data_IF_042383967363
#
_entry.id   IF_042383967363
#
_cell.length_a   1.000
_cell.length_b   1.000
_cell.length_c   1.000
_cell.angle_alpha   90.00
_cell.angle_beta   90.00
_cell.angle_gamma   90.00
#
_symmetry.space_group_name_H-M   'P 1'
#
loop_
_entity.id
_entity.type
_entity.pdbx_description
1 polymer ?
#
# COMPACT_ATOMS: atom_id res chain seq x y z
N UNK A 1 27.15 -4.19 -3.24
CA UNK A 1 26.34 -2.49 -1.94
C UNK A 1 25.59 -1.54 -3.24
N UNK A 2 24.58 -1.98 -3.54
CA UNK A 2 23.68 -1.03 -4.52
C UNK A 2 23.29 0.06 -3.61
N UNK A 3 23.93 1.22 -3.93
CA UNK A 3 23.65 2.46 -3.96
C UNK A 3 21.92 2.70 -4.34
N UNK A 4 21.25 2.35 -3.64
CA UNK A 4 19.80 2.91 -3.57
C UNK A 4 19.96 4.68 -3.82
N UNK A 5 19.53 4.84 -5.25
CA UNK A 5 19.66 6.03 -5.32
C UNK A 5 18.36 6.52 -4.82
N UNK A 6 17.59 7.24 -3.74
CA UNK A 6 16.39 7.38 -3.78
C UNK A 6 15.34 8.71 -4.16
N UNK A 7 14.49 9.03 -5.25
CA UNK A 7 14.17 9.79 -5.91
C UNK A 7 13.43 10.65 -4.54
N UNK A 8 13.89 12.29 -4.99
CA UNK A 8 13.58 13.07 -4.34
C UNK A 8 12.28 13.52 -4.70
N UNK A 9 11.68 13.45 -3.75
CA UNK A 9 10.03 14.00 -3.71
C UNK A 9 9.51 14.89 -4.57
N UNK A 10 10.01 16.04 -4.04
CA UNK A 10 9.76 17.04 -5.36
C UNK A 10 9.82 17.39 -6.56
N UNK A 11 10.73 16.82 -6.97
CA UNK A 11 11.31 16.41 -8.18
C UNK A 11 10.55 15.71 -9.43
N UNK A 12 9.38 14.70 -8.75
CA UNK A 12 8.71 13.75 -9.49
C UNK A 12 7.09 14.11 -9.44
N UNK A 13 6.54 14.63 -10.83
CA UNK A 13 5.26 14.42 -11.41
C UNK A 13 4.09 13.77 -10.42
N UNK A 14 3.12 13.83 -9.78
CA UNK A 14 2.90 12.79 -9.50
C UNK A 14 2.14 11.80 -9.84
N UNK A 15 1.67 11.59 -11.31
CA UNK A 15 1.31 10.79 -12.49
C UNK A 15 2.31 9.68 -12.39
N UNK A 16 3.73 10.46 -12.55
CA UNK A 16 4.98 9.62 -13.11
C UNK A 16 5.04 9.05 -11.42
N UNK A 17 4.83 9.35 -10.23
CA UNK A 17 5.18 8.91 -9.07
C UNK A 17 4.24 7.57 -8.59
N UNK A 18 2.99 7.83 -9.06
CA UNK A 18 2.06 6.99 -8.86
C UNK A 18 2.48 5.67 -9.79
N UNK A 19 3.22 5.75 -10.97
CA UNK A 19 3.65 4.73 -11.50
C UNK A 19 4.67 4.02 -11.47
N UNK A 20 5.55 5.02 -11.04
CA UNK A 20 6.62 4.02 -10.47
C UNK A 20 6.47 3.08 -9.26
N UNK A 21 5.33 4.05 -8.23
CA UNK A 21 5.25 3.03 -7.31
C UNK A 21 4.00 1.51 -7.47
N UNK A 22 3.65 2.11 -8.57
CA UNK A 22 2.35 0.06 -9.26
C UNK A 22 3.14 -0.45 -9.59
N UNK A 23 4.52 -0.31 -10.62
CA UNK A 23 5.75 -1.00 -10.93
C UNK A 23 6.47 -1.47 -9.90
N UNK A 24 6.91 -0.98 -8.79
CA UNK A 24 8.29 -1.82 -7.67
C UNK A 24 7.07 -2.56 -7.11
N UNK A 25 5.21 -2.45 -6.55
CA UNK A 25 4.35 -3.43 -6.12
C UNK A 25 4.34 -5.04 -6.95
N UNK A 26 4.44 -4.01 -8.48
CA UNK A 26 4.01 -5.46 -9.24
C UNK A 26 5.31 -6.57 -9.61
N UNK A 27 6.88 -5.55 -9.19
CA UNK A 27 7.93 -6.17 -8.94
C UNK A 27 8.25 -7.19 -7.65
N UNK A 28 7.52 -6.52 -6.64
CA UNK A 28 7.33 -6.83 -5.29
C UNK A 28 6.46 -8.57 -5.14
N UNK A 29 5.23 -8.53 -6.26
CA UNK A 29 4.63 -9.49 -6.54
C UNK A 29 5.33 -10.53 -7.08
N UNK A 30 5.45 -9.97 -8.29
CA UNK A 30 6.57 -11.32 -8.97
C UNK A 30 7.81 -11.96 -8.71
N UNK A 31 8.54 -11.49 -7.64
CA UNK A 31 9.42 -11.85 -6.73
C UNK A 31 8.78 -12.40 -5.23
N UNK A 32 7.68 -12.83 -5.22
CA UNK A 32 6.82 -13.04 -3.70
C UNK A 32 7.75 -12.21 -2.97
N UNK A 33 7.94 -11.14 -2.67
CA UNK A 33 8.33 -10.56 -1.79
C UNK A 33 6.86 -9.64 -0.72
N UNK A 34 5.69 -9.59 -1.61
CA UNK A 34 4.45 -9.25 -0.95
C UNK A 34 3.89 -10.39 -1.31
N UNK A 35 3.03 -10.75 -0.36
CA UNK A 35 1.54 -11.81 -0.65
C UNK A 35 0.42 -11.07 -0.12
N UNK A 36 -0.27 -10.67 -1.64
CA UNK A 36 -1.97 -10.29 -0.90
C UNK A 36 -2.59 -10.63 -0.33
N UNK A 37 -3.13 -9.92 0.53
CA UNK A 37 -4.37 -10.49 1.77
C UNK A 37 -5.11 -9.38 1.86
N UNK A 38 -6.04 -9.92 2.00
CA UNK A 38 -7.46 -8.76 2.47
C UNK A 38 -7.16 -9.02 3.71
N UNK A 39 -8.17 -7.83 3.86
CA UNK A 39 -8.73 -7.20 5.73
C UNK A 39 -7.55 -6.97 6.36
N UNK A 40 -5.92 -6.93 5.78
CA UNK A 40 -4.36 -6.63 6.36
C UNK A 40 -3.80 -5.68 5.80
N UNK A 41 -3.67 -4.57 6.37
CA UNK A 41 -2.66 -3.48 5.67
C UNK A 41 -1.44 -3.75 5.62
N UNK A 42 -0.81 -4.06 6.66
CA UNK A 42 0.46 -4.74 6.28
C UNK A 42 0.89 -5.59 7.80
N UNK A 43 1.27 -6.75 7.21
CA UNK A 43 1.64 -7.63 8.16
C UNK A 43 3.19 -8.34 7.95
N UNK A 44 4.16 -7.87 8.55
CA UNK A 44 4.98 -8.43 9.08
C UNK A 44 5.42 -9.67 9.63
N UNK A 45 5.21 -10.30 9.24
CA UNK A 45 5.81 -11.72 10.05
C UNK A 45 6.67 -11.45 11.25
N UNK A 46 8.00 -10.95 11.31
CA UNK A 46 8.29 -10.57 12.40
C UNK A 46 8.77 -9.32 12.80
N UNK A 47 8.11 -8.44 12.58
CA UNK A 47 7.57 -7.01 13.16
C UNK A 47 6.99 -6.59 14.40
N UNK A 48 6.44 -7.82 15.06
CA UNK A 48 5.74 -7.73 16.67
C UNK A 48 6.89 -7.97 17.20
N UNK A 49 8.65 -7.77 16.75
CA UNK A 49 9.86 -7.69 17.61
C UNK A 49 10.68 -6.51 17.49
N UNK A 50 9.75 -5.42 16.44
CA UNK A 50 10.43 -3.77 16.26
C UNK A 50 10.55 -3.50 17.57
N UNK A 51 11.32 -3.15 18.33
CA UNK A 51 11.55 -2.54 19.78
C UNK A 51 11.68 -1.44 19.42
N UNK A 52 11.60 -0.59 20.28
CA UNK A 52 12.57 1.02 20.99
C UNK A 52 13.38 1.20 19.70
N UNK A 53 14.57 0.35 19.66
CA UNK A 53 15.71 0.78 18.91
C UNK A 53 15.77 0.68 17.48
N UNK A 54 14.17 0.15 16.65
CA UNK A 54 14.08 0.64 15.44
C UNK A 54 13.06 1.58 14.75
N UNK A 55 12.69 2.77 16.02
CA UNK A 55 11.99 3.46 15.82
C UNK A 55 12.78 4.86 14.59
N UNK A 56 13.95 4.83 14.33
CA UNK A 56 14.52 5.54 13.48
C UNK A 56 14.65 5.17 12.53
N UNK A 57 14.96 3.97 12.06
CA UNK A 57 14.84 3.08 10.90
C UNK A 57 13.89 3.54 9.88
N UNK A 58 14.36 3.48 8.26
CA UNK A 58 13.12 3.44 7.51
C UNK A 58 12.85 2.56 7.29
N UNK A 59 11.19 2.56 7.04
CA UNK A 59 10.09 1.91 6.53
C UNK A 59 10.77 0.56 5.68
N UNK A 60 11.40 0.81 5.04
CA UNK A 60 12.18 -0.07 3.85
C UNK A 60 13.03 -1.07 4.23
N UNK A 61 13.81 -0.17 5.04
CA UNK A 61 15.09 -0.99 6.04
C UNK A 61 14.22 -1.98 6.70
N UNK A 62 13.07 -1.75 7.61
CA UNK A 62 12.46 -3.43 7.66
C UNK A 62 12.23 -4.57 7.15
N UNK A 63 10.99 -3.58 5.59
CA UNK A 63 10.58 -4.27 5.13
C UNK A 63 11.23 -5.41 4.26
N UNK A 64 12.51 -4.68 3.92
CA UNK A 64 13.80 -5.47 2.88
C UNK A 64 14.47 -6.88 4.12
N UNK A 65 14.16 -6.77 5.44
CA UNK A 65 14.73 -7.70 6.11
C UNK A 65 13.65 -8.85 6.20
N UNK A 66 12.48 -8.79 5.58
CA UNK A 66 11.34 -9.42 5.49
C UNK A 66 11.47 -10.77 4.55
N UNK A 67 11.32 -11.97 4.53
CA UNK A 67 11.23 -13.13 4.01
C UNK A 67 10.31 -12.38 2.84
N UNK A 68 9.01 -12.43 3.59
CA UNK A 68 7.73 -11.44 2.61
C UNK A 68 7.30 -11.05 3.72
N UNK A 69 6.38 -10.32 3.24
CA UNK A 69 5.14 -9.21 3.71
C UNK A 69 3.54 -9.92 3.14
N UNK A 70 2.77 -9.92 4.36
CA UNK A 70 1.14 -10.15 3.82
C UNK A 70 0.63 -8.63 3.99
N UNK A 71 0.17 -8.21 2.89
CA UNK A 71 -0.31 -6.99 2.77
C UNK A 71 -2.00 -6.83 1.70
N UNK A 72 -2.67 -5.54 1.70
CA UNK A 72 -3.57 -5.20 1.14
C UNK A 72 -2.92 -4.61 -0.15
N UNK A 73 -4.15 -4.01 -0.96
CA UNK A 73 -4.18 -3.15 -1.91
C UNK A 73 -2.80 -1.78 -0.96
N UNK A 74 -3.91 -1.33 -0.11
CA UNK A 74 -3.17 0.33 -0.03
C UNK A 74 -1.64 -0.42 0.69
N UNK A 75 -1.67 -1.56 1.25
CA UNK A 75 -0.34 -1.67 2.36
C UNK A 75 0.51 -2.08 1.50
N UNK A 76 0.19 -2.56 0.10
CA UNK A 76 1.25 -2.66 -1.18
C UNK A 76 1.90 -1.34 -1.83
N UNK A 77 0.57 -0.59 -1.79
CA UNK A 77 1.13 0.79 -2.44
C UNK A 77 2.11 1.49 -1.66
N UNK A 78 1.98 1.49 0.31
CA UNK A 78 2.68 2.26 1.12
C UNK A 78 4.29 1.95 0.90
N UNK A 79 4.13 0.07 0.90
CA UNK A 79 5.37 -0.30 0.74
C UNK A 79 6.09 0.06 -0.26
N UNK A 80 5.47 -0.03 -1.36
CA UNK A 80 6.73 0.29 -2.63
C UNK A 80 6.53 2.12 -2.53
N UNK A 81 5.90 2.75 -1.90
CA UNK A 81 6.12 3.97 -1.92
C UNK A 81 7.68 4.30 -0.85
N UNK A 82 7.64 3.85 0.18
CA UNK A 82 8.71 3.96 1.09
C UNK A 82 9.90 3.62 0.40
N UNK A 83 9.86 2.17 -0.46
CA UNK A 83 11.19 1.60 -0.97
C UNK A 83 11.54 2.81 -1.97
N UNK A 84 10.91 3.08 -2.57
CA UNK A 84 11.21 4.10 -4.17
C UNK A 84 11.93 5.62 -3.63
N UNK A 85 10.76 6.32 -2.04
CA UNK A 85 10.61 7.52 -1.81
C UNK A 85 11.58 8.05 -0.52
N UNK A 86 11.91 6.41 0.05
CA UNK A 86 12.45 6.48 1.08
C UNK A 86 12.42 7.46 2.56
N UNK A 87 11.22 7.58 2.51
CA UNK A 87 10.70 9.39 3.67
C UNK A 87 9.99 8.66 4.63
N UNK A 88 9.95 7.34 4.87
CA UNK A 88 8.90 7.05 6.18
C UNK A 88 9.18 6.26 6.94
N UNK A 89 9.46 6.85 8.15
CA UNK A 89 9.97 6.42 9.21
C UNK A 89 9.42 5.14 10.12
N UNK A 90 9.43 4.13 10.75
CA UNK A 90 8.77 3.28 11.50
C UNK A 90 8.00 3.77 12.15
N UNK A 91 8.84 5.17 13.08
CA UNK A 91 7.85 5.85 14.16
C UNK A 91 6.70 6.33 13.42
N UNK A 92 6.67 6.74 12.55
CA UNK A 92 5.40 6.80 11.96
C UNK A 92 4.00 5.84 12.06
N UNK A 93 4.07 4.54 12.45
CA UNK A 93 3.19 3.67 12.34
C UNK A 93 3.67 2.86 13.85
N UNK A 94 4.29 3.29 14.85
CA UNK A 94 4.07 2.88 16.02
C UNK A 94 3.06 3.63 17.09
N UNK A 95 2.89 2.39 17.20
CA UNK A 95 1.81 3.30 18.92
C UNK A 95 2.72 2.42 19.79
N UNK A 96 1.34 2.13 21.27
CA UNK A 96 2.19 1.86 22.40
C UNK A 96 2.13 0.30 22.32
N UNK A 97 1.65 -0.45 21.38
CA UNK A 97 1.71 -1.33 21.29
C UNK A 97 2.49 -2.59 20.79
N UNK A 98 3.60 -1.34 19.84
CA UNK A 98 4.47 -1.79 18.55
C UNK A 98 3.93 -1.16 17.76
N UNK A 99 4.74 -1.89 16.74
CA UNK A 99 4.41 -1.66 15.09
C UNK A 99 2.91 -2.31 14.58
N UNK A 100 1.88 -0.83 14.18
CA UNK A 100 0.72 -1.45 13.99
C UNK A 100 0.34 -0.74 12.68
N UNK A 101 0.28 -1.12 11.41
CA UNK A 101 -0.77 -1.01 10.14
C UNK A 101 -2.08 -1.30 9.81
N UNK A 102 -2.11 -1.72 10.94
CA UNK A 102 -3.80 -2.12 11.06
C UNK A 102 -5.14 -1.45 11.41
N UNK A 103 -6.10 -0.90 11.01
CA UNK A 103 -7.18 0.19 11.14
C UNK A 103 -7.92 -0.35 12.33
N UNK A 104 -7.74 -1.21 13.41
CA UNK A 104 -7.97 -1.19 14.76
C UNK A 104 -8.42 -0.34 16.02
N UNK A 105 -7.48 0.80 15.85
CA UNK A 105 -7.76 1.85 16.55
C UNK A 105 -7.49 3.34 15.68
N UNK A 106 -8.42 3.85 15.41
CA UNK A 106 -8.74 4.69 14.53
C UNK A 106 -7.77 5.76 13.81
N UNK A 107 -6.84 5.89 14.36
CA UNK A 107 -5.74 6.67 14.28
C UNK A 107 -4.72 6.29 12.99
N UNK A 108 -4.37 4.64 12.87
CA UNK A 108 -3.62 4.44 11.91
C UNK A 108 -3.99 4.37 10.36
N UNK A 109 -5.37 4.52 10.17
CA UNK A 109 -5.85 4.34 9.06
C UNK A 109 -5.63 5.53 7.97
N UNK A 110 -5.59 7.29 9.28
CA UNK A 110 -5.05 8.16 8.44
C UNK A 110 -3.83 8.04 8.38
N UNK A 111 -2.69 7.47 8.82
CA UNK A 111 -1.10 7.59 8.85
C UNK A 111 -0.98 6.42 7.22
N UNK A 112 -1.39 5.68 7.50
CA UNK A 112 -1.51 4.94 6.40
C UNK A 112 -1.81 5.53 4.73
N UNK A 113 -3.20 6.54 5.12
CA UNK A 113 -3.79 7.13 3.89
C UNK A 113 -3.49 8.57 3.66
N UNK A 114 -2.72 8.76 4.74
CA UNK A 114 -1.65 10.74 4.54
C UNK A 114 -0.29 10.19 3.69
N UNK A 115 0.21 8.99 3.66
CA UNK A 115 1.43 8.81 3.47
C UNK A 115 1.15 8.86 1.70
N UNK A 116 0.23 7.83 1.29
CA UNK A 116 -0.06 7.72 -0.10
C UNK A 116 -0.98 8.85 -0.37
N UNK A 117 -1.83 9.94 -0.17
CA UNK A 117 -2.46 11.44 -0.62
C UNK A 117 -1.18 11.91 -1.20
N UNK A 118 0.00 12.26 -1.02
CA UNK A 118 1.16 13.31 -1.67
C UNK A 118 1.53 12.45 -3.20
N UNK A 119 0.61 11.06 -3.33
CA UNK A 119 0.43 10.61 -4.81
C UNK A 119 -0.78 10.26 -5.41
N UNK A 120 -1.58 9.82 -4.96
CA UNK A 120 -2.99 9.25 -4.68
C UNK A 120 -4.25 10.42 -4.43
N UNK A 121 -5.02 10.51 -5.40
CA UNK A 121 -6.40 11.00 -4.53
C UNK A 121 -7.27 10.13 -3.88
N UNK A 122 -7.94 10.51 -2.67
CA UNK A 122 -8.69 9.80 -1.49
C UNK A 122 -9.63 9.00 -2.47
N UNK A 123 -10.46 9.62 -3.27
CA UNK A 123 -11.61 8.52 -4.53
C UNK A 123 -10.64 7.50 -4.90
N UNK A 124 -9.05 7.68 -5.68
CA UNK A 124 -8.39 6.88 -5.98
C UNK A 124 -8.52 5.54 -5.20
N UNK A 125 -7.82 5.88 -3.82
CA UNK A 125 -7.10 4.88 -2.79
C UNK A 125 -8.60 4.61 -2.55
N UNK A 126 -9.66 5.19 -2.22
CA UNK A 126 -11.04 4.38 -2.05
C UNK A 126 -11.60 3.48 -2.73
N UNK A 127 -11.09 3.49 -4.09
CA UNK A 127 -11.60 2.63 -4.97
C UNK A 127 -10.49 2.02 -5.54
N UNK A 128 -9.39 1.68 -5.27
CA UNK A 128 -8.53 1.17 -4.97
C UNK A 128 -9.01 -0.21 -4.20
N UNK A 129 -8.76 0.08 -2.79
CA UNK A 129 -9.41 -0.60 -1.67
C UNK A 129 -10.59 -1.66 -2.09
N UNK A 130 -11.36 -0.54 -2.16
CA UNK A 130 -12.68 -1.61 -2.50
C UNK A 130 -12.88 -2.23 -3.65
N UNK A 131 -12.28 -2.12 -4.49
CA UNK A 131 -11.88 -3.29 -5.99
C UNK A 131 -11.42 -4.41 -5.32
N UNK A 132 -10.39 -4.02 -4.69
CA UNK A 132 -8.91 -5.35 -3.64
C UNK A 132 -9.78 -6.26 -2.70
N UNK A 133 -10.53 -5.62 -1.84
CA UNK A 133 -11.57 -5.94 -0.95
C UNK A 133 -12.91 -7.02 -1.64
N UNK A 134 -13.58 -6.22 -2.53
CA UNK A 134 -14.49 -6.65 -3.47
C UNK A 134 -15.80 -6.35 -2.37
N UNK A 135 -15.89 -5.54 -1.70
CA UNK A 135 -16.87 -4.92 -1.01
C UNK A 135 -16.92 -3.46 -1.01
N UNK A 136 -18.38 -2.91 -0.98
CA UNK A 136 -18.68 -1.91 -1.55
C UNK A 136 -18.69 -0.45 -0.26
N UNK A 137 -17.68 -1.48 1.30
CA UNK A 137 -17.26 0.06 2.13
C UNK A 137 -15.93 -0.35 2.41
N UNK A 138 -15.02 -0.07 2.03
CA UNK A 138 -13.80 0.04 2.63
C UNK A 138 -13.58 1.15 3.67
N UNK A 139 -12.66 0.89 4.65
CA UNK A 139 -12.78 1.64 5.65
C UNK A 139 -12.19 3.22 5.14
N UNK A 140 -11.14 3.58 3.90
CA UNK A 140 -11.21 4.53 2.97
C UNK A 140 -12.27 5.17 2.54
N UNK A 141 -13.52 4.03 2.64
CA UNK A 141 -14.75 4.29 1.87
C UNK A 141 -15.71 4.78 2.36
N UNK A 142 -16.11 5.29 3.45
CA UNK A 142 -16.86 5.94 4.25
C UNK A 142 -17.74 7.29 3.37
N UNK A 143 -16.75 7.48 2.10
CA UNK A 143 -17.04 8.12 1.58
C UNK A 143 -16.87 8.08 -0.12
N UNK A 144 -16.81 6.95 -0.78
CA UNK A 144 -16.72 6.50 -1.91
C UNK A 144 -17.96 6.53 -2.25
N UNK A 145 -18.31 7.41 -3.21
CA UNK A 145 -19.74 7.19 -4.13
C UNK A 145 -19.62 5.56 -5.55
N UNK A 146 -18.90 5.12 -5.18
CA UNK A 146 -18.70 4.20 -6.53
C UNK A 146 -19.65 3.27 -5.91
N UNK A 147 -20.18 2.91 -6.93
CA UNK A 147 -21.39 2.15 -7.18
C UNK A 147 -21.04 0.59 -7.42
N UNK A 148 -21.19 0.09 -6.08
CA UNK A 148 -20.96 -0.85 -5.99
C UNK A 148 -20.99 -2.44 -6.92
N UNK A 149 -22.61 -2.65 -7.32
CA UNK A 149 -23.02 -2.97 -8.10
C UNK A 149 -22.75 -2.78 -9.85
N UNK A 150 -22.40 -1.68 -10.31
CA UNK A 150 -22.03 -1.36 -11.25
C UNK A 150 -20.49 -1.78 -11.69
N UNK A 151 -19.36 -1.20 -10.39
CA UNK A 151 -18.17 -1.36 -10.52
C UNK A 151 -17.23 -2.34 -9.78
N UNK A 152 -17.77 -2.35 -8.64
CA UNK A 152 -16.70 -3.79 -7.47
C UNK A 152 -16.92 -4.70 -7.63
N UNK A 153 -18.45 -5.27 -8.06
CA UNK A 153 -19.07 -6.28 -7.80
C UNK A 153 -18.48 -6.91 -9.18
N UNK A 154 -18.83 -6.63 -10.50
CA UNK A 154 -17.88 -6.83 -11.26
C UNK A 154 -16.25 -6.98 -11.86
N UNK A 155 -15.98 -6.02 -11.36
CA UNK A 155 -14.22 -6.43 -11.34
C UNK A 155 -14.04 -7.35 -10.25
N UNK A 156 -14.80 -7.85 -9.02
CA UNK A 156 -14.25 -8.99 -8.29
C UNK A 156 -14.75 -10.48 -8.67
N UNK A 157 -16.15 -10.29 -9.48
CA UNK A 157 -16.04 -11.54 -9.71
C UNK A 157 -15.21 -11.77 -10.96
N UNK A 158 -14.62 -10.74 -12.07
CA UNK A 158 -13.41 -11.01 -13.02
C UNK A 158 -12.20 -11.54 -12.73
N UNK A 159 -12.17 -10.96 -11.43
CA UNK A 159 -10.59 -11.06 -10.75
C UNK A 159 -11.11 -11.70 -9.21
N UNK A 160 -11.20 -13.34 -9.10
CA UNK A 160 -11.44 -14.10 -8.14
C UNK A 160 -10.35 -14.43 -6.61
N UNK A 161 -8.94 -14.25 -7.15
CA UNK A 161 -7.87 -14.01 -6.21
C UNK A 161 -7.38 -12.06 -5.96
N UNK A 162 -7.25 -12.37 -4.34
CA UNK A 162 -6.42 -11.08 -3.99
C UNK A 162 -5.25 -10.61 -4.52
N UNK A 163 -4.70 -11.60 -5.31
CA UNK A 163 -2.93 -11.39 -5.72
C UNK A 163 -3.95 -10.93 -7.49
N UNK A 164 -4.62 -11.25 -8.26
CA UNK A 164 -5.49 -10.90 -9.33
C UNK A 164 -6.10 -9.91 -9.39
N UNK A 165 -6.26 -9.20 -8.45
CA UNK A 165 -7.31 -8.59 -8.42
C UNK A 165 -6.20 -7.04 -8.44
N UNK A 166 -5.05 -7.48 -7.10
CA UNK A 166 -4.20 -6.18 -7.11
C UNK A 166 -2.94 -6.25 -8.41
N UNK A 167 -3.31 -7.31 -8.82
CA UNK A 167 -2.20 -6.95 -10.57
C UNK A 167 -2.79 -5.96 -11.51
N UNK A 168 -4.38 -6.55 -11.34
CA UNK A 168 -5.24 -5.79 -12.53
C UNK A 168 -5.32 -4.42 -11.96
N UNK A 169 -5.69 -4.18 -10.80
CA UNK A 169 -5.58 -2.62 -9.98
C UNK A 169 -4.27 -2.08 -10.72
N UNK A 170 -3.45 -2.13 -10.31
CA UNK A 170 -1.61 -1.81 -10.50
C UNK A 170 -1.87 -1.66 -11.90
N UNK A 171 -1.98 -2.32 -12.78
CA UNK A 171 -2.25 -2.59 -14.76
C UNK A 171 -2.39 -1.28 -14.72
N UNK A 172 -3.92 -1.64 -14.28
CA UNK A 172 -4.98 -0.01 -14.51
C UNK A 172 -4.50 1.25 -14.69
N UNK A 173 -3.74 1.69 -13.26
CA UNK A 173 -3.03 2.91 -12.92
C UNK A 173 -2.27 2.98 -13.87
N UNK A 174 -0.85 1.83 -13.76
CA UNK A 174 -0.38 2.12 -14.99
C UNK A 174 -0.78 2.83 -16.56
N UNK A 175 -1.79 2.01 -16.78
CA UNK A 175 -2.18 2.00 -18.28
C UNK A 175 -2.70 3.36 -18.87
N UNK A 176 -3.58 3.99 -17.71
CA UNK A 176 -3.83 5.14 -17.49
C UNK A 176 -3.12 6.33 -16.85
N UNK A 177 -2.02 6.35 -17.64
CA UNK A 177 -1.10 7.08 -16.88
C UNK A 177 -1.11 7.82 -15.63
N UNK A 178 -1.43 7.16 -14.61
CA UNK A 178 -1.30 7.39 -13.24
C UNK A 178 -2.97 8.01 -12.61
N UNK A 179 -3.67 7.86 -13.44
CA UNK A 179 -5.14 7.90 -12.84
C UNK A 179 -5.70 6.81 -12.91
#
# INVERSE_FOLDING_TARGET
>A
MGLHTYLELKSVPKNIARILICYDALLQLRQKKIKPRKNTYIDLAEAKKVGERQKNLQLDQVIEKQRYCEACALGTLLISRARIFNSLKVSSFMTEWGLDFCASTGDSDYRLMDSLLPYFDKEQLSLVEACFEGYGKGMAGRNCEVDYDKVIKPFANKYKTAESRLIAILKNIISNDGL
#
